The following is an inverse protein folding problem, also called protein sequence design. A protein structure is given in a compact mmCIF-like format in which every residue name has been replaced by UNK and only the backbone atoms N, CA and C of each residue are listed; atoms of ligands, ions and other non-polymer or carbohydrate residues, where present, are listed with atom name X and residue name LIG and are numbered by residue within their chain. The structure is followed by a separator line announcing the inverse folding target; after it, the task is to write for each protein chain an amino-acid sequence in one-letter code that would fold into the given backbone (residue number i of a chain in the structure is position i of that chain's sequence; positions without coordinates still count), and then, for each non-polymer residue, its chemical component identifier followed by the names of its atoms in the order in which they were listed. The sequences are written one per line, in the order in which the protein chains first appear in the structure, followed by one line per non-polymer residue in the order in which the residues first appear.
data_IF_200059692478
#
_entry.id   IF_200059692478
#
_cell.length_a   1.000
_cell.length_b   1.000
_cell.length_c   1.000
_cell.angle_alpha   90.00
_cell.angle_beta   90.00
_cell.angle_gamma   90.00
#
_symmetry.space_group_name_H-M   'P 1'
#
loop_
_entity.id
_entity.type
_entity.pdbx_description
1 polymer ?
#
# COMPACT_ATOMS: atom_id res chain seq x y z
N UNK A 1 -27.59 -11.39 0.64
CA UNK A 1 -26.62 -12.53 -0.06
C UNK A 1 -25.25 -11.62 -0.01
N UNK A 2 -24.09 -12.33 0.60
CA UNK A 2 -22.33 -11.43 0.33
C UNK A 2 -22.56 -11.36 -1.04
N UNK A 3 -21.68 -10.27 -1.87
CA UNK A 3 -21.25 -10.53 -3.10
C UNK A 3 -19.64 -11.41 -3.59
N UNK A 4 -19.89 -11.72 -4.02
CA UNK A 4 -18.85 -12.90 -4.32
C UNK A 4 -18.11 -12.05 -5.32
N UNK A 5 -16.62 -11.91 -5.54
CA UNK A 5 -15.83 -11.18 -6.43
C UNK A 5 -14.98 -12.31 -7.18
N UNK A 6 -14.01 -12.16 -8.67
CA UNK A 6 -13.65 -13.71 -8.61
C UNK A 6 -12.42 -13.05 -9.35
N UNK A 7 -11.00 -13.48 -8.39
CA UNK A 7 -9.92 -12.22 -8.89
C UNK A 7 -9.13 -13.62 -9.54
N UNK A 8 -8.61 -13.61 -10.57
CA UNK A 8 -7.21 -13.41 -12.00
C UNK A 8 -6.18 -12.45 -11.77
N UNK A 9 -5.33 -13.67 -11.95
CA UNK A 9 -4.03 -13.56 -11.90
C UNK A 9 -2.82 -14.28 -13.17
N UNK A 10 -1.66 -13.32 -13.58
CA UNK A 10 -1.24 -14.59 -14.23
C UNK A 10 0.43 -14.79 -13.39
N UNK A 11 0.80 -15.58 -13.72
CA UNK A 11 1.88 -16.50 -12.69
C UNK A 11 2.55 -17.70 -13.43
N UNK A 12 3.94 -17.67 -13.27
CA UNK A 12 4.78 -18.53 -13.46
C UNK A 12 4.44 -20.19 -12.94
N UNK A 13 4.25 -21.10 -14.39
CA UNK A 13 4.01 -22.71 -13.96
C UNK A 13 4.59 -23.01 -12.63
N UNK A 14 6.07 -22.61 -12.46
CA UNK A 14 7.00 -23.17 -11.46
C UNK A 14 6.57 -22.27 -10.04
N UNK A 15 6.49 -21.09 -9.92
CA UNK A 15 5.77 -20.65 -8.98
C UNK A 15 4.57 -21.26 -8.39
N UNK A 16 3.90 -21.17 -9.34
CA UNK A 16 2.50 -22.16 -8.97
C UNK A 16 2.46 -23.31 -8.21
N UNK A 17 3.05 -24.13 -8.98
CA UNK A 17 3.73 -25.83 -8.74
C UNK A 17 3.81 -25.41 -7.21
N UNK A 18 5.29 -24.90 -6.82
CA UNK A 18 5.85 -24.59 -5.71
C UNK A 18 4.74 -24.28 -4.64
N UNK A 19 4.30 -22.92 -4.47
CA UNK A 19 3.28 -22.39 -4.01
C UNK A 19 2.05 -23.69 -3.61
N UNK A 20 1.17 -23.77 -4.56
CA UNK A 20 0.55 -25.24 -4.36
C UNK A 20 0.77 -26.04 -3.31
N UNK A 21 2.41 -26.60 -3.48
CA UNK A 21 3.25 -27.87 -3.26
C UNK A 21 3.03 -27.13 -1.40
N UNK A 22 3.59 -26.08 -1.28
CA UNK A 22 3.72 -25.49 0.02
C UNK A 22 2.64 -25.80 1.18
N UNK A 23 1.24 -25.40 0.22
CA UNK A 23 0.00 -24.83 0.82
C UNK A 23 -0.31 -25.85 0.73
N UNK A 24 -0.53 -27.30 0.47
CA UNK A 24 -0.69 -28.65 0.57
C UNK A 24 -0.34 -29.03 1.79
N UNK A 25 0.79 -29.14 2.21
CA UNK A 25 1.61 -29.26 3.07
C UNK A 25 1.19 -29.06 4.77
N UNK A 26 0.65 -27.66 4.25
CA UNK A 26 0.08 -26.95 5.35
C UNK A 26 -1.11 -26.91 5.46
N UNK A 27 -1.94 -27.97 4.81
CA UNK A 27 -3.66 -28.39 4.72
C UNK A 27 -4.30 -27.16 4.40
N UNK A 28 -4.06 -25.99 3.46
CA UNK A 28 -4.68 -24.97 3.22
C UNK A 28 -4.49 -25.06 1.56
N UNK A 29 -6.01 -24.55 0.48
CA UNK A 29 -5.90 -24.51 -0.25
C UNK A 29 -5.61 -23.29 -0.80
N UNK A 30 -5.16 -23.44 -2.11
CA UNK A 30 -4.53 -22.31 -3.07
C UNK A 30 -5.97 -20.71 -3.05
N UNK A 31 -7.32 -21.04 -3.07
CA UNK A 31 -7.73 -19.88 -2.71
C UNK A 31 -8.07 -19.23 -1.26
N UNK A 32 -8.10 -20.11 -0.41
CA UNK A 32 -8.07 -19.77 0.80
C UNK A 32 -6.92 -19.01 0.96
N UNK A 33 -5.68 -19.52 0.47
CA UNK A 33 -4.82 -18.74 0.78
C UNK A 33 -4.43 -17.27 0.43
N UNK A 34 -4.97 -17.12 -0.26
CA UNK A 34 -5.40 -15.40 -1.05
C UNK A 34 -6.27 -14.94 -0.83
N UNK A 35 -7.52 -15.41 -0.03
CA UNK A 35 -8.27 -15.06 0.36
C UNK A 35 -7.70 -14.45 1.95
N UNK A 36 -6.91 -15.30 2.53
CA UNK A 36 -6.23 -14.81 3.97
C UNK A 36 -5.14 -13.76 3.64
N UNK A 37 -4.58 -14.08 2.27
CA UNK A 37 -3.45 -12.03 1.77
C UNK A 37 -4.13 -11.37 2.03
N UNK A 38 -5.55 -11.26 0.97
CA UNK A 38 -6.29 -9.95 0.92
C UNK A 38 -7.14 -9.64 1.70
N UNK A 39 -6.74 -10.30 3.07
CA UNK A 39 -7.96 -10.41 4.47
C UNK A 39 -6.56 -9.42 5.45
N UNK A 40 -5.98 -9.80 5.23
CA UNK A 40 -4.16 -9.23 5.80
C UNK A 40 -4.07 -7.94 5.00
N UNK A 41 -4.35 -8.15 3.92
CA UNK A 41 -3.70 -6.40 3.80
C UNK A 41 -4.86 -5.69 3.92
N UNK A 42 -6.02 -5.64 3.85
CA UNK A 42 -7.14 -4.72 4.31
C UNK A 42 -6.84 -4.64 5.99
N UNK A 43 -6.33 -5.68 6.69
CA UNK A 43 -6.22 -5.58 8.00
C UNK A 43 -5.03 -4.46 8.71
N UNK A 44 -3.81 -4.79 7.90
CA UNK A 44 -2.69 -4.03 7.62
C UNK A 44 -2.41 -2.58 7.12
N UNK A 45 -3.91 -2.25 6.25
CA UNK A 45 -3.67 -0.80 5.34
C UNK A 45 -2.73 -1.42 4.78
N UNK A 46 -1.78 -2.05 4.35
CA UNK A 46 -0.66 -2.77 3.50
C UNK A 46 -0.46 -3.57 3.23
N UNK A 47 0.95 -3.93 3.01
CA UNK A 47 1.50 -5.60 2.72
C UNK A 47 1.83 -6.17 4.14
N UNK A 48 1.56 -7.09 3.83
CA UNK A 48 1.58 -8.44 5.30
C UNK A 48 2.63 -8.90 5.27
N UNK A 49 3.82 -8.37 4.73
CA UNK A 49 5.37 -8.75 4.55
C UNK A 49 6.03 -7.80 4.17
N UNK A 50 7.59 -8.30 4.98
CA UNK A 50 8.19 -7.58 4.87
C UNK A 50 9.15 -6.95 3.58
N UNK A 51 8.90 -5.73 3.03
CA UNK A 51 9.75 -5.10 1.63
C UNK A 51 10.89 -5.17 1.45
N UNK A 52 11.73 -6.03 1.19
CA UNK A 52 13.35 -6.25 1.26
C UNK A 52 13.57 -6.22 -0.37
N UNK A 53 14.50 -5.17 -0.87
CA UNK A 53 14.98 -5.30 -2.04
C UNK A 53 16.65 -5.91 -1.56
N UNK A 54 17.01 -6.87 -2.59
CA UNK A 54 18.25 -7.02 -2.50
C UNK A 54 19.09 -6.25 -2.97
N UNK A 55 19.65 -5.50 -2.56
CA UNK A 55 20.66 -3.98 -3.19
C UNK A 55 20.60 -2.68 -2.03
N UNK A 56 22.08 -2.27 -2.72
CA UNK A 56 22.09 -0.99 -1.36
C UNK A 56 21.00 -0.18 -1.58
N UNK A 57 20.53 0.07 -0.42
CA UNK A 57 18.88 0.73 -0.45
C UNK A 57 19.82 2.44 -0.71
N UNK A 58 19.18 3.35 -1.16
CA UNK A 58 20.09 4.57 -1.47
C UNK A 58 19.61 5.20 -0.24
N UNK A 59 20.68 6.21 0.26
CA UNK A 59 20.84 6.64 1.63
C UNK A 59 19.59 7.92 1.73
N UNK A 60 18.89 7.96 0.91
CA UNK A 60 18.12 9.09 1.06
C UNK A 60 16.35 8.18 0.47
N UNK A 61 15.57 8.81 1.42
CA UNK A 61 14.39 8.09 1.00
C UNK A 61 14.04 8.48 -0.15
N UNK A 62 13.55 7.30 -1.35
CA UNK A 62 12.63 7.69 -2.25
C UNK A 62 10.89 8.34 -1.83
N UNK A 63 10.61 9.63 -2.54
CA UNK A 63 9.74 10.64 -2.08
C UNK A 63 8.57 9.60 -2.55
N UNK A 64 8.45 8.39 -3.33
CA UNK A 64 7.29 8.06 -3.64
C UNK A 64 6.88 6.60 -2.81
N UNK A 65 7.69 6.37 -1.59
CA UNK A 65 7.38 4.80 -0.95
C UNK A 65 5.87 5.09 0.04
N UNK A 66 5.01 4.62 -0.20
CA UNK A 66 4.03 4.31 0.96
C UNK A 66 4.01 4.68 2.32
N UNK A 67 4.60 5.49 2.70
CA UNK A 67 5.00 6.13 3.81
C UNK A 67 5.02 6.84 4.31
N UNK A 68 3.67 7.80 3.26
CA UNK A 68 2.94 9.10 3.79
C UNK A 68 1.17 9.25 3.85
N UNK A 69 0.91 8.45 5.34
CA UNK A 69 -0.81 8.86 5.92
C UNK A 69 -1.06 7.99 6.78
N UNK A 70 -0.05 8.72 8.42
CA UNK A 70 -0.09 8.61 9.52
C UNK A 70 0.33 9.90 10.21
N UNK A 71 -0.64 10.55 10.29
CA UNK A 71 -0.33 11.70 11.54
C UNK A 71 0.48 12.92 11.34
N UNK A 72 0.93 13.37 9.76
CA UNK A 72 1.16 14.71 9.83
C UNK A 72 -0.03 15.66 9.96
N UNK A 73 -0.39 16.25 11.34
CA UNK A 73 -0.92 17.05 11.68
C UNK A 73 -0.99 18.61 10.78
N UNK A 74 -2.23 18.72 10.06
CA UNK A 74 -2.01 19.97 9.32
C UNK A 74 -1.56 21.28 9.94
N UNK A 75 -0.73 21.46 10.13
CA UNK A 75 -0.31 22.62 10.32
C UNK A 75 -1.11 24.22 10.20
N UNK A 76 -1.35 24.70 11.60
CA UNK A 76 -2.32 25.87 11.60
C UNK A 76 -1.75 26.97 10.56
N UNK A 77 -0.24 26.70 10.17
CA UNK A 77 -0.01 27.58 9.38
C UNK A 77 -0.29 27.79 7.39
N UNK A 78 -0.25 26.70 7.15
CA UNK A 78 -1.60 26.02 5.98
C UNK A 78 -2.86 26.86 5.62
N UNK A 79 -3.36 26.92 6.85
CA UNK A 79 -4.70 28.21 6.70
C UNK A 79 -4.78 29.48 6.94
N UNK A 80 -3.68 29.67 7.09
CA UNK A 80 -3.23 31.20 7.10
C UNK A 80 -3.38 31.76 5.63
N UNK A 81 -2.19 31.09 5.10
CA UNK A 81 -1.85 31.08 3.81
C UNK A 81 -2.88 31.34 2.71
N UNK A 82 -4.47 30.68 2.92
CA UNK A 82 -5.06 30.63 1.86
C UNK A 82 -6.42 31.70 2.37
N UNK A 83 -5.90 32.20 3.62
CA UNK A 83 -7.36 33.57 4.26
C UNK A 83 -6.46 34.70 3.46
N UNK A 84 -5.45 34.54 3.18
CA UNK A 84 -4.89 36.09 2.56
C UNK A 84 -4.52 36.66 0.98
N UNK A 85 -5.16 34.96 0.02
CA UNK A 85 -4.60 35.38 -1.21
C UNK A 85 -6.62 36.01 -1.46
N UNK A 86 -7.28 35.56 -0.66
CA UNK A 86 -8.95 35.79 -1.07
C UNK A 86 -8.94 37.22 -0.71
N UNK A 87 -8.36 37.86 -0.28
CA UNK A 87 -8.16 39.50 -0.14
C UNK A 87 -7.07 40.51 -1.20
N UNK A 88 -7.78 39.94 -2.88
CA UNK A 88 -6.86 40.87 -3.18
C UNK A 88 -6.08 42.20 -3.49
N UNK A 89 -5.42 42.39 -2.95
CA UNK A 89 -4.75 43.99 -2.79
C UNK A 89 -3.32 43.81 -2.63
N UNK A 90 -2.62 43.61 -3.42
CA UNK A 90 -1.20 44.10 -3.24
C UNK A 90 -0.21 44.43 -4.83
N UNK A 91 -0.44 45.29 -5.79
CA UNK A 91 0.34 46.11 -6.43
C UNK A 91 1.15 47.05 -5.17
N UNK A 92 2.36 47.41 -5.24
CA UNK A 92 3.16 48.00 -6.50
C UNK A 92 4.54 47.03 -6.63
N UNK A 93 5.50 47.74 -6.86
CA UNK A 93 6.14 48.54 -7.98
C UNK A 93 5.82 48.77 -9.38
#
# INVERSE_FOLDING_TARGET
MSKVATVTARVDEETKREAERIFRKLGIPMSSAISAFLKAVVRNRGIPFELKVEGVVPPYPYEGGLAKVRDAELSESSLKALKEVEEGKVEPY
#
